data_IF_880933697687
#
_entry.id   IF_880933697687
#
_cell.length_a   1.000
_cell.length_b   1.000
_cell.length_c   1.000
_cell.angle_alpha   90.00
_cell.angle_beta   90.00
_cell.angle_gamma   90.00
#
_symmetry.space_group_name_H-M   'P 1'
#
loop_
_entity.id
_entity.type
_entity.pdbx_description
1 polymer ?
#
# COMPACT_ATOMS: atom_id res chain seq x y z
N UNK A 1 18.20 -19.93 -18.65
CA UNK A 1 18.52 -18.55 -18.09
C UNK A 1 17.57 -18.27 -17.44
N UNK A 2 18.14 -17.73 -16.27
CA UNK A 2 17.16 -17.17 -15.19
C UNK A 2 16.25 -16.23 -16.18
N UNK A 3 14.93 -15.92 -15.84
CA UNK A 3 14.56 -14.69 -16.24
C UNK A 3 14.94 -13.38 -16.05
N UNK A 4 15.64 -12.39 -17.11
CA UNK A 4 15.97 -11.48 -16.94
C UNK A 4 15.08 -10.51 -16.30
N UNK A 5 15.59 -9.71 -15.53
CA UNK A 5 14.76 -8.74 -14.42
C UNK A 5 14.41 -7.81 -15.10
N UNK A 6 13.11 -8.12 -16.23
CA UNK A 6 12.41 -7.38 -16.72
C UNK A 6 10.92 -7.33 -16.15
N UNK A 7 11.31 -7.10 -13.98
CA UNK A 7 10.10 -6.36 -13.48
C UNK A 7 10.45 -5.86 -12.40
N UNK A 8 11.70 -5.18 -12.25
CA UNK A 8 12.40 -4.71 -11.82
C UNK A 8 11.38 -3.49 -10.92
N UNK A 9 10.64 -3.61 -9.88
CA UNK A 9 10.42 -2.33 -9.62
C UNK A 9 11.44 -1.66 -8.68
N UNK A 10 11.65 -0.77 -9.47
CA UNK A 10 12.55 0.54 -9.47
C UNK A 10 13.19 0.20 -8.01
N UNK A 11 14.02 1.01 -7.44
CA UNK A 11 14.07 1.43 -5.85
C UNK A 11 13.43 2.35 -5.59
N UNK A 12 12.83 3.40 -6.78
CA UNK A 12 12.03 4.59 -6.76
C UNK A 12 10.57 4.13 -6.90
N UNK A 13 10.14 2.78 -7.43
CA UNK A 13 8.63 2.26 -7.83
C UNK A 13 8.48 1.55 -5.98
N UNK A 14 9.48 1.25 -6.11
CA UNK A 14 8.99 0.35 -4.24
C UNK A 14 9.14 1.33 -3.15
N UNK A 15 10.15 2.48 -3.44
CA UNK A 15 10.15 3.75 -2.47
C UNK A 15 8.81 4.67 -2.45
N UNK A 16 8.17 4.51 -3.67
CA UNK A 16 7.06 5.07 -4.16
C UNK A 16 5.54 3.95 -3.25
N UNK A 17 5.62 2.81 -3.58
CA UNK A 17 4.63 2.08 -2.74
C UNK A 17 4.99 1.72 -1.29
N UNK A 18 5.82 2.30 -0.99
CA UNK A 18 6.28 2.44 0.77
C UNK A 18 6.17 3.42 1.14
N UNK A 19 5.95 4.71 0.41
CA UNK A 19 4.96 5.89 0.69
C UNK A 19 3.49 6.21 0.36
N UNK A 20 3.10 5.30 -0.50
CA UNK A 20 1.50 5.31 -0.76
C UNK A 20 1.32 4.13 0.57
N UNK A 21 2.05 3.61 1.29
CA UNK A 21 1.48 2.49 2.39
C UNK A 21 1.68 3.55 3.64
N UNK A 22 2.58 4.13 3.90
CA UNK A 22 2.66 5.10 4.73
C UNK A 22 1.29 5.99 5.18
N UNK A 23 1.08 6.72 3.69
CA UNK A 23 0.18 7.55 3.41
C UNK A 23 -1.27 6.86 3.70
N UNK A 24 -1.24 6.00 3.56
CA UNK A 24 -2.50 4.94 3.35
C UNK A 24 -2.61 4.89 5.05
N UNK A 25 -1.64 4.38 5.50
CA UNK A 25 -1.59 4.02 7.23
C UNK A 25 -2.35 5.38 7.90
N UNK A 26 -1.58 6.34 7.43
CA UNK A 26 -2.05 7.65 8.31
C UNK A 26 -3.81 8.02 8.17
N UNK A 27 -4.13 7.70 6.39
CA UNK A 27 -5.39 8.00 6.32
C UNK A 27 -6.10 6.94 7.02
N UNK A 28 -5.94 5.88 7.00
CA UNK A 28 -6.54 5.01 8.20
C UNK A 28 -6.64 5.32 9.80
N UNK A 29 -5.47 5.37 10.03
CA UNK A 29 -5.18 5.85 11.41
C UNK A 29 -6.42 6.91 11.72
N UNK A 30 -6.24 7.97 10.74
CA UNK A 30 -7.04 8.98 11.25
C UNK A 30 -8.64 8.77 11.27
N UNK A 31 -8.98 7.12 10.83
CA UNK A 31 -10.76 6.81 10.38
C UNK A 31 -11.11 7.19 9.13
N UNK A 32 -10.17 6.97 8.18
CA UNK A 32 -10.77 6.81 6.79
C UNK A 32 -11.05 5.53 6.32
N UNK A 33 -12.45 5.54 5.73
CA UNK A 33 -12.69 3.93 5.35
C UNK A 33 -11.74 3.77 4.08
N UNK A 34 -11.88 2.61 3.68
CA UNK A 34 -11.39 2.00 2.62
C UNK A 34 -11.58 2.14 1.10
N UNK A 35 -12.96 2.68 0.94
CA UNK A 35 -13.44 3.44 0.03
C UNK A 35 -12.03 4.64 -0.56
N UNK A 36 -11.85 5.57 0.73
CA UNK A 36 -11.66 6.28 0.77
C UNK A 36 -10.06 6.44 -0.15
N UNK A 37 -9.62 5.56 0.82
CA UNK A 37 -8.08 5.22 0.15
C UNK A 37 -8.04 3.97 -0.89
N UNK A 38 -8.99 3.61 -0.86
CA UNK A 38 -9.10 3.42 -2.55
C UNK A 38 -9.33 4.41 -3.60
N UNK A 39 -9.98 5.17 -3.48
CA UNK A 39 -10.29 6.68 -4.36
C UNK A 39 -8.76 7.19 -4.32
N UNK A 40 -8.16 7.38 -2.78
CA UNK A 40 -6.65 8.45 -3.08
C UNK A 40 -5.65 7.89 -4.15
N UNK A 41 -5.35 6.61 -3.85
CA UNK A 41 -4.12 5.56 -4.61
C UNK A 41 -4.46 5.14 -5.88
N UNK A 42 -5.78 5.19 -6.11
CA UNK A 42 -6.74 4.59 -7.62
C UNK A 42 -6.52 2.96 -7.26
N UNK A 43 -6.57 2.48 -6.33
CA UNK A 43 -6.68 1.30 -6.36
C UNK A 43 -7.88 0.58 -5.98
N UNK A 44 -7.49 -0.74 -5.60
CA UNK A 44 -8.98 -1.62 -5.80
C UNK A 44 -9.16 -1.74 -4.06
N UNK A 45 -10.77 -1.58 -4.01
CA UNK A 45 -10.78 -2.23 -2.33
C UNK A 45 -10.53 -2.97 -1.59
N UNK A 46 -10.01 -4.03 -2.33
CA UNK A 46 -10.08 -4.98 -1.80
C UNK A 46 -8.33 -4.84 -1.36
N UNK A 47 -7.33 -3.99 -2.44
CA UNK A 47 -5.97 -3.60 -1.89
C UNK A 47 -6.23 -2.90 -0.33
N UNK A 48 -7.33 -1.28 0.11
CA UNK A 48 -7.22 -1.17 0.68
C UNK A 48 -7.51 -2.00 2.14
N UNK A 49 -8.52 -2.66 1.74
CA UNK A 49 -9.03 -3.69 3.05
C UNK A 49 -7.83 -4.89 3.68
N UNK A 50 -6.69 -5.10 2.47
CA UNK A 50 -5.71 -5.60 3.29
C UNK A 50 -4.72 -4.57 3.50
N UNK A 51 -4.05 -3.68 3.02
CA UNK A 51 -3.32 -2.78 3.60
C UNK A 51 -4.23 -2.40 5.50
N UNK A 52 -5.30 -2.17 5.49
CA UNK A 52 -5.92 -2.08 6.84
C UNK A 52 -5.66 -3.19 7.84
N UNK A 53 -6.06 -4.22 6.89
CA UNK A 53 -5.77 -5.59 7.55
C UNK A 53 -4.18 -5.72 7.77
N UNK A 54 -3.16 -5.32 7.36
CA UNK A 54 -2.09 -5.74 7.30
C UNK A 54 -1.14 -4.40 8.90
N UNK A 55 -2.30 -3.30 8.34
CA UNK A 55 -2.33 -2.35 9.69
C UNK A 55 -2.89 -2.78 11.12
N UNK A 56 -3.96 -3.69 11.56
CA UNK A 56 -4.69 -3.74 12.22
C UNK A 56 -3.55 -5.18 12.81
N UNK A 57 -3.28 -5.88 12.02
CA UNK A 57 -2.64 -7.45 12.30
C UNK A 57 -1.30 -7.05 12.67
N UNK A 58 -0.69 -6.03 12.35
CA UNK A 58 0.99 -5.79 12.31
C UNK A 58 1.49 -4.07 12.88
N UNK A 59 0.51 -3.98 14.13
CA UNK A 59 0.93 -1.85 14.38
C UNK A 59 2.24 -2.35 14.75
N UNK A 60 3.41 -1.32 14.34
CA UNK A 60 4.87 -1.02 14.33
C UNK A 60 5.55 -2.41 14.47
N UNK A 61 5.76 -3.46 13.14
CA UNK A 61 7.20 -3.93 13.45
C UNK A 61 7.36 -3.54 11.54
#
# INVERSE_FOLDING_TARGET
>A
MRYPDGGGLTAEERARREQVRLAAADLIEVGASDAEVARRFRVTRMSANRWRRALASGGRQ
#
